data_IF_400179096399
#
_entry.id   IF_400179096399
#
_cell.length_a   1.000
_cell.length_b   1.000
_cell.length_c   1.000
_cell.angle_alpha   90.00
_cell.angle_beta   90.00
_cell.angle_gamma   90.00
#
_symmetry.space_group_name_H-M   'P 1'
#
loop_
_entity.id
_entity.type
_entity.pdbx_description
1 polymer ?
#
# COMPACT_ATOMS: atom_id res chain seq x y z
N UNK A 1 -11.90 18.85 -10.17
CA UNK A 1 -11.52 19.09 -11.61
C UNK A 1 -11.27 17.77 -12.89
N UNK A 2 -12.68 17.52 -13.26
CA UNK A 2 -12.54 16.22 -13.82
C UNK A 2 -11.63 16.73 -15.98
N UNK A 3 -11.07 15.91 -15.66
CA UNK A 3 -10.32 16.01 -16.79
C UNK A 3 -11.62 14.87 -17.91
N UNK A 4 -11.80 15.68 -18.91
CA UNK A 4 -11.90 15.15 -20.25
C UNK A 4 -11.25 14.83 -20.80
N UNK A 5 -10.80 13.66 -21.22
CA UNK A 5 -9.72 12.98 -22.14
C UNK A 5 -10.42 13.07 -23.55
N UNK A 6 -10.30 13.91 -24.36
CA UNK A 6 -10.56 14.61 -25.37
C UNK A 6 -9.81 13.41 -26.79
N UNK A 7 -9.26 12.66 -26.11
CA UNK A 7 -8.27 11.67 -27.70
C UNK A 7 -8.88 10.12 -28.01
N UNK A 8 -9.93 9.80 -27.11
CA UNK A 8 -10.07 8.53 -27.53
C UNK A 8 -11.66 8.42 -27.39
N UNK A 9 -12.23 8.10 -28.13
CA UNK A 9 -13.63 7.58 -28.18
C UNK A 9 -13.90 6.55 -27.20
N UNK A 10 -12.71 5.54 -27.09
CA UNK A 10 -13.06 4.79 -27.24
C UNK A 10 -13.30 3.62 -25.33
N UNK A 11 -13.10 4.37 -24.53
CA UNK A 11 -13.08 3.96 -23.32
C UNK A 11 -12.55 4.86 -22.12
N UNK A 12 -12.56 5.99 -21.86
CA UNK A 12 -11.98 6.71 -20.27
C UNK A 12 -13.59 6.78 -19.24
N UNK A 13 -13.12 5.54 -18.38
CA UNK A 13 -13.94 5.88 -16.94
C UNK A 13 -13.58 7.25 -16.17
N UNK A 14 -14.39 7.58 -16.22
CA UNK A 14 -14.05 8.80 -14.89
C UNK A 14 -14.38 8.55 -14.00
N UNK A 15 -13.13 8.27 -12.89
CA UNK A 15 -12.99 8.23 -11.84
C UNK A 15 -13.17 9.30 -10.73
N UNK A 16 -13.33 10.24 -10.53
CA UNK A 16 -13.07 11.70 -9.84
C UNK A 16 -12.70 11.47 -8.42
N UNK A 17 -11.12 11.92 -8.18
CA UNK A 17 -10.56 11.80 -7.30
C UNK A 17 -11.61 11.92 -6.04
N UNK A 18 -12.48 12.89 -5.49
CA UNK A 18 -12.76 13.20 -4.10
C UNK A 18 -13.84 12.12 -3.86
N UNK A 19 -14.51 11.35 -4.86
CA UNK A 19 -15.76 10.12 -5.19
C UNK A 19 -14.38 9.38 -4.41
N UNK A 20 -13.26 8.94 -5.09
CA UNK A 20 -12.50 7.57 -4.66
C UNK A 20 -11.91 8.59 -3.17
N UNK A 21 -11.66 9.27 -2.68
CA UNK A 21 -11.07 9.75 -1.62
C UNK A 21 -12.10 9.24 -0.65
N UNK A 22 -13.40 10.12 -0.86
CA UNK A 22 -14.54 9.67 0.37
C UNK A 22 -15.28 8.25 0.92
N UNK A 23 -15.04 7.34 -0.48
CA UNK A 23 -15.12 5.97 -0.75
C UNK A 23 -13.87 4.96 0.18
N UNK A 24 -12.70 5.78 -0.03
CA UNK A 24 -11.52 4.95 1.24
C UNK A 24 -11.96 5.79 2.13
N UNK A 25 -11.89 6.62 2.23
CA UNK A 25 -11.82 6.88 4.05
C UNK A 25 -12.82 6.28 4.53
N UNK A 26 -14.19 5.98 3.79
CA UNK A 26 -15.38 5.39 4.61
C UNK A 26 -14.96 4.00 4.63
N UNK A 27 -14.77 3.28 3.70
CA UNK A 27 -14.11 2.08 3.92
C UNK A 27 -12.73 1.81 5.22
N UNK A 28 -11.54 2.79 5.33
CA UNK A 28 -10.68 2.65 6.33
C UNK A 28 -11.53 2.82 7.71
N UNK A 29 -12.80 3.85 7.74
CA UNK A 29 -13.82 3.88 9.25
C UNK A 29 -14.29 3.18 9.60
N UNK A 30 -14.57 2.03 8.32
CA UNK A 30 -15.29 0.86 8.55
C UNK A 30 -14.46 0.02 9.39
N UNK A 31 -13.51 -0.47 8.54
CA UNK A 31 -12.85 -1.62 8.90
C UNK A 31 -11.21 -1.32 9.58
N UNK A 32 -10.90 -0.21 9.95
CA UNK A 32 -9.80 0.20 10.94
C UNK A 32 -10.16 1.42 11.12
N UNK A 33 -11.23 1.39 12.28
CA UNK A 33 -11.40 2.84 13.01
C UNK A 33 -10.48 3.19 13.78
N UNK A 34 -9.92 4.41 13.95
CA UNK A 34 -9.06 5.36 14.65
C UNK A 34 -7.91 5.67 13.42
N UNK A 35 -8.06 5.03 12.18
CA UNK A 35 -7.33 5.57 11.31
C UNK A 35 -6.62 6.83 10.96
N UNK A 36 -5.42 7.37 10.53
CA UNK A 36 -5.06 8.59 10.91
C UNK A 36 -4.02 9.31 9.41
N UNK A 37 -4.77 10.40 8.62
CA UNK A 37 -3.90 10.58 7.65
C UNK A 37 -2.99 11.30 7.69
N UNK A 38 -1.46 10.23 7.39
CA UNK A 38 0.14 10.92 7.73
C UNK A 38 0.52 12.05 6.63
N UNK A 39 -0.17 11.70 5.43
CA UNK A 39 1.07 12.69 4.35
C UNK A 39 0.29 12.69 3.15
N UNK A 40 0.42 13.25 2.17
CA UNK A 40 -0.20 13.31 1.08
C UNK A 40 0.51 14.07 0.22
N UNK A 41 0.50 13.88 -1.16
CA UNK A 41 0.96 14.66 -2.29
C UNK A 41 0.04 15.14 -3.20
N UNK A 42 -0.55 15.92 -3.78
CA UNK A 42 -1.04 16.30 -5.03
C UNK A 42 -0.69 18.09 -5.86
N UNK A 43 -0.73 16.85 -7.25
CA UNK A 43 -0.14 18.19 -8.42
C UNK A 43 -1.14 18.09 -9.39
N UNK A 44 -1.10 18.80 -10.94
CA UNK A 44 -2.05 18.61 -11.59
C UNK A 44 -1.83 17.32 -12.57
N UNK A 45 -1.43 16.41 -12.30
CA UNK A 45 -0.96 15.04 -13.25
C UNK A 45 -1.57 13.64 -11.85
N UNK A 46 -1.25 13.99 -10.66
CA UNK A 46 -0.80 12.79 -9.71
C UNK A 46 -1.19 13.29 -8.43
N UNK A 47 -2.11 12.21 -7.55
CA UNK A 47 -2.49 13.11 -6.22
C UNK A 47 -1.73 11.15 -5.28
N UNK A 48 -1.17 11.63 -4.68
CA UNK A 48 -1.00 10.21 -3.57
C UNK A 48 -1.23 10.52 -2.12
N UNK A 49 -1.86 9.92 -1.30
CA UNK A 49 -2.28 10.04 0.17
C UNK A 49 -1.61 8.74 0.59
N UNK A 50 -1.08 9.32 2.17
CA UNK A 50 -1.01 8.10 3.44
C UNK A 50 -1.95 7.86 4.68
N UNK A 51 -2.54 6.73 4.84
CA UNK A 51 -2.82 7.02 6.01
C UNK A 51 -2.47 5.82 7.00
N UNK A 52 -1.95 6.47 8.29
CA UNK A 52 -1.52 5.36 9.46
C UNK A 52 -2.83 4.46 10.12
N UNK A 53 -2.38 3.52 10.82
CA UNK A 53 -3.65 2.39 11.61
C UNK A 53 -2.96 1.98 13.00
N UNK A 54 -3.43 3.25 14.02
CA UNK A 54 -2.15 3.09 14.95
C UNK A 54 -2.84 2.14 15.65
N UNK A 55 -3.90 2.08 15.88
CA UNK A 55 -5.26 1.06 16.72
C UNK A 55 -5.42 -0.19 16.27
N UNK A 56 -4.78 -0.72 15.21
CA UNK A 56 -4.50 -2.04 14.50
C UNK A 56 -3.10 -2.80 14.37
N UNK A 57 -2.13 -1.49 15.48
CA UNK A 57 -0.72 -2.09 14.89
C UNK A 57 -0.59 -3.61 16.27
N UNK A 58 -1.26 -3.62 17.15
CA UNK A 58 -1.27 -4.87 17.70
C UNK A 58 -1.88 -5.98 16.95
N UNK A 59 -3.28 -6.11 16.47
CA UNK A 59 -3.92 -7.17 15.56
C UNK A 59 -3.05 -7.53 14.70
N UNK A 60 -2.51 -6.09 14.13
CA UNK A 60 -1.98 -6.65 12.42
C UNK A 60 -0.52 -7.31 12.47
N UNK A 61 0.24 -6.34 13.30
CA UNK A 61 1.68 -6.64 13.46
C UNK A 61 2.49 -7.11 14.73
N UNK A 62 1.21 -7.72 15.89
CA UNK A 62 1.90 -8.34 17.15
C UNK A 62 3.05 -9.33 16.75
N UNK A 63 2.57 -10.26 16.36
CA UNK A 63 3.46 -11.47 16.20
C UNK A 63 4.87 -11.28 15.28
N UNK A 64 4.45 -10.48 14.42
CA UNK A 64 5.64 -9.89 13.29
C UNK A 64 6.70 -9.09 14.09
N UNK A 65 5.84 -8.22 15.11
CA UNK A 65 6.93 -7.19 15.60
C UNK A 65 7.80 -8.21 17.20
N UNK A 66 6.53 -9.38 17.60
CA UNK A 66 7.63 -10.21 18.27
C UNK A 66 8.59 -10.62 17.64
N UNK A 67 8.22 -11.46 16.73
CA UNK A 67 9.52 -12.38 15.95
C UNK A 67 10.46 -11.23 15.28
N UNK A 68 10.33 -10.03 15.17
CA UNK A 68 11.55 -9.12 14.59
C UNK A 68 12.78 -8.61 16.18
N UNK A 69 11.53 -8.70 17.24
CA UNK A 69 12.31 -8.47 18.53
C UNK A 69 13.03 -9.64 19.05
N UNK A 70 12.56 -10.79 18.95
CA UNK A 70 13.49 -11.86 18.84
C UNK A 70 14.66 -12.45 18.37
N UNK A 71 14.06 -11.22 16.83
CA UNK A 71 16.02 -10.69 16.16
C UNK A 71 16.44 -9.96 15.91
N UNK A 72 16.51 -9.46 16.82
CA UNK A 72 17.00 -8.62 17.95
C UNK A 72 17.19 -6.94 17.17
N UNK A 73 15.66 -6.93 16.48
CA UNK A 73 15.09 -5.75 15.38
C UNK A 73 14.50 -5.29 16.26
N UNK A 74 14.57 -5.41 18.11
CA UNK A 74 13.07 -4.59 18.64
C UNK A 74 12.56 -2.64 18.21
N UNK A 75 14.05 -2.11 18.00
CA UNK A 75 13.93 -1.02 17.65
C UNK A 75 13.28 -0.94 16.35
N UNK A 76 13.53 -1.80 15.69
CA UNK A 76 12.53 -1.65 14.31
C UNK A 76 11.30 -2.08 14.10
N UNK A 77 11.17 -2.72 15.45
CA UNK A 77 9.43 -3.49 15.58
C UNK A 77 8.29 -2.24 15.96
N UNK A 78 8.84 -1.50 17.00
CA UNK A 78 8.17 -0.40 18.09
C UNK A 78 8.10 0.55 16.78
N UNK A 79 9.01 0.97 15.53
CA UNK A 79 8.62 2.09 15.21
C UNK A 79 7.64 1.51 13.55
N UNK A 80 7.41 0.50 13.66
CA UNK A 80 6.21 0.17 12.40
C UNK A 80 5.08 0.24 12.84
N UNK A 81 4.52 0.70 11.79
CA UNK A 81 3.40 1.10 11.93
C UNK A 81 2.43 0.47 10.40
N UNK A 82 1.14 0.01 10.31
CA UNK A 82 0.33 -0.47 9.42
C UNK A 82 -0.10 0.40 8.82
N UNK A 83 -0.24 0.57 7.17
CA UNK A 83 -0.61 2.14 6.70
C UNK A 83 -1.42 1.71 5.80
N UNK A 84 -1.64 2.42 4.69
CA UNK A 84 -2.54 2.15 3.52
C UNK A 84 -2.11 3.41 2.40
N UNK A 85 -1.61 3.53 1.47
CA UNK A 85 -1.36 4.38 0.62
C UNK A 85 -2.82 3.95 -1.01
N UNK A 86 -3.03 5.34 -1.09
CA UNK A 86 -3.58 5.52 -1.96
C UNK A 86 -3.25 6.26 -3.47
N UNK A 87 -2.74 5.97 -4.67
CA UNK A 87 -2.62 7.12 -5.46
C UNK A 87 -4.04 7.14 -6.71
N UNK A 88 -3.89 8.01 -7.53
CA UNK A 88 -4.64 8.39 -8.54
C UNK A 88 -4.10 9.57 -9.48
N UNK A 89 -4.83 9.42 -10.94
CA UNK A 89 -4.46 10.41 -11.83
C UNK A 89 -5.78 11.13 -12.16
N UNK A 90 -5.92 12.23 -12.01
CA UNK A 90 -7.62 12.72 -13.09
C UNK A 90 -7.38 12.92 -14.52
N UNK A 91 -6.13 13.13 -15.02
CA UNK A 91 -6.07 12.75 -16.32
C UNK A 91 -5.88 11.40 -16.97
N UNK A 92 -6.10 10.68 -16.24
CA UNK A 92 -5.91 9.04 -16.43
C UNK A 92 -4.66 8.49 -16.81
N UNK A 93 -3.41 9.26 -16.23
CA UNK A 93 -2.42 8.50 -16.50
C UNK A 93 -1.76 7.69 -15.60
N UNK A 94 -2.57 7.67 -14.64
CA UNK A 94 -2.35 6.18 -13.68
C UNK A 94 -3.62 5.95 -12.84
N UNK A 95 -3.38 4.76 -13.25
CA UNK A 95 -4.72 3.72 -12.00
C UNK A 95 -4.99 4.67 -11.13
N UNK A 96 -5.92 4.25 -10.24
CA UNK A 96 -6.52 4.52 -9.12
C UNK A 96 -5.73 3.08 -8.10
N UNK A 97 -5.22 3.26 -7.41
CA UNK A 97 -4.29 2.38 -6.89
C UNK A 97 -4.34 2.46 -5.55
N UNK A 98 -4.66 1.06 -4.52
CA UNK A 98 -4.34 1.25 -3.09
C UNK A 98 -3.61 0.23 -2.52
N UNK A 99 -2.77 0.39 -1.59
CA UNK A 99 -1.57 -0.44 -1.44
C UNK A 99 -1.72 -0.37 0.14
N UNK A 100 -1.41 -1.58 0.66
CA UNK A 100 -1.32 -1.86 2.01
C UNK A 100 0.48 -1.89 2.34
N UNK A 101 0.49 -1.33 3.77
CA UNK A 101 2.38 -0.96 3.75
C UNK A 101 2.65 -0.86 5.16
N UNK A 102 3.81 -1.51 5.49
CA UNK A 102 4.23 -1.27 7.05
C UNK A 102 5.37 0.35 6.75
N UNK A 103 4.99 1.33 7.25
CA UNK A 103 5.36 2.57 7.88
C UNK A 103 6.31 2.38 8.72
N UNK A 104 7.17 3.17 9.04
CA UNK A 104 7.94 3.39 10.09
C UNK A 104 10.12 2.42 10.06
N UNK A 105 9.83 2.09 8.84
CA UNK A 105 11.14 1.28 8.25
C UNK A 105 11.76 2.80 7.53
N UNK A 106 13.42 2.61 6.86
CA UNK A 106 13.86 4.08 6.34
C UNK A 106 13.00 4.22 4.69
N UNK A 107 12.06 3.06 4.79
CA UNK A 107 11.41 2.53 2.98
C UNK A 107 9.93 1.88 3.53
N UNK A 108 8.82 2.85 3.38
CA UNK A 108 7.66 2.02 3.40
C UNK A 108 8.14 -0.03 2.84
N UNK A 109 7.39 -0.61 3.57
CA UNK A 109 7.37 -2.06 3.12
C UNK A 109 6.01 -2.29 2.72
N UNK A 110 6.12 -2.15 1.19
CA UNK A 110 4.65 -2.59 0.41
C UNK A 110 4.25 -4.76 0.62
N UNK A 111 2.98 -4.06 1.15
CA UNK A 111 2.56 -5.87 2.18
C UNK A 111 1.39 -6.25 1.37
N UNK A 112 1.05 -7.74 0.54
CA UNK A 112 0.05 -8.06 0.15
C UNK A 112 -0.37 -7.78 -1.17
N UNK A 113 0.24 -6.82 -2.06
CA UNK A 113 0.37 -6.03 -3.24
C UNK A 113 -0.61 -4.74 -3.48
N UNK A 114 -1.11 -4.65 -4.44
CA UNK A 114 -1.85 -3.90 -4.98
C UNK A 114 -3.23 -3.82 -5.79
N UNK A 115 -3.95 -3.17 -5.26
CA UNK A 115 -5.10 -3.55 -5.89
C UNK A 115 -5.17 -2.04 -6.77
N UNK A 116 -5.84 -2.14 -7.80
CA UNK A 116 -5.92 -0.86 -8.97
C UNK A 116 -7.26 -1.03 -10.24
N UNK A 117 -7.81 0.18 -9.89
CA UNK A 117 -8.99 0.02 -10.56
C UNK A 117 -8.80 1.18 -11.94
N UNK A 118 -8.38 0.74 -13.43
CA UNK A 118 -8.06 1.36 -14.69
C UNK A 118 -8.98 2.61 -14.70
N UNK A 119 -8.63 3.96 -15.64
CA UNK A 119 -9.82 4.71 -15.64
C UNK A 119 -10.30 4.22 -17.37
N UNK A 120 -10.74 3.01 -17.33
CA UNK A 120 -11.03 2.33 -18.77
C UNK A 120 -12.06 0.84 -18.49
N UNK A 121 -12.48 0.68 -19.73
CA UNK A 121 -13.61 0.00 -19.47
C UNK A 121 -14.73 -0.05 -18.51
N UNK A 122 -15.35 1.28 -18.55
CA UNK A 122 -16.27 1.28 -18.14
C UNK A 122 -16.28 1.31 -16.33
N UNK A 123 -14.92 1.26 -15.88
CA UNK A 123 -15.30 1.04 -14.16
C UNK A 123 -15.87 2.33 -13.54
N UNK A 124 -16.74 1.60 -12.23
CA UNK A 124 -17.09 2.73 -12.08
C UNK A 124 -16.68 3.03 -10.09
N UNK A 125 -16.87 3.91 -9.34
CA UNK A 125 -16.23 4.41 -7.51
C UNK A 125 -17.31 2.33 -7.32
N UNK A 126 -18.12 1.75 -7.38
CA UNK A 126 -18.13 0.62 -6.98
C UNK A 126 -17.34 -0.18 -7.27
N UNK A 127 -16.46 -0.35 -8.26
CA UNK A 127 -15.16 -1.64 -8.53
C UNK A 127 -14.08 -1.32 -7.64
N UNK A 128 -14.12 0.08 -7.55
CA UNK A 128 -12.90 0.24 -6.63
C UNK A 128 -13.18 0.24 -5.18
N UNK A 129 -14.52 0.22 -4.84
CA UNK A 129 -15.01 -0.13 -3.21
C UNK A 129 -14.83 -1.99 -3.01
N UNK A 130 -15.26 -2.44 -3.92
CA UNK A 130 -14.98 -3.87 -4.21
C UNK A 130 -13.38 -4.65 -3.57
N UNK A 131 -12.61 -3.80 -4.73
CA UNK A 131 -11.69 -3.93 -4.67
C UNK A 131 -11.15 -4.03 -3.14
N UNK A 132 -11.18 -2.87 -2.82
CA UNK A 132 -10.47 -2.60 -1.15
C UNK A 132 -10.77 -3.47 -0.51
N UNK A 133 -12.31 -4.17 -0.24
CA UNK A 133 -12.61 -5.28 0.44
C UNK A 133 -11.72 -6.36 0.33
N UNK A 134 -11.03 -6.69 -0.88
CA UNK A 134 -9.98 -7.78 -0.91
C UNK A 134 -8.64 -7.30 -0.68
N UNK A 135 -8.71 -6.41 -0.84
CA UNK A 135 -7.08 -5.94 -0.32
C UNK A 135 -6.76 -5.67 1.62
N UNK A 136 -8.08 -5.21 1.87
CA UNK A 136 -7.94 -5.68 3.53
C UNK A 136 -7.97 -6.46 4.07
N UNK A 137 -8.83 -7.40 3.50
CA UNK A 137 -9.07 -9.11 3.68
C UNK A 137 -7.77 -9.54 3.13
N UNK A 138 -6.76 -9.43 2.42
CA UNK A 138 -5.32 -10.02 2.44
C UNK A 138 -4.11 -9.25 3.16
N UNK A 139 -4.38 -8.31 3.52
CA UNK A 139 -3.12 -7.26 4.62
C UNK A 139 -2.72 -8.24 5.67
N UNK A 140 -3.72 -9.14 6.61
CA UNK A 140 -3.53 -9.03 7.85
C UNK A 140 -2.98 -10.87 7.51
N UNK A 141 -2.90 -11.47 6.65
CA UNK A 141 -2.75 -12.22 5.73
C UNK A 141 -1.17 -12.35 5.55
N UNK A 142 -1.42 -11.69 5.01
CA UNK A 142 -0.09 -11.14 4.11
C UNK A 142 1.74 -11.02 5.01
N UNK A 143 1.11 -10.19 6.43
CA UNK A 143 1.73 -9.50 7.35
C UNK A 143 1.97 -11.17 8.19
N UNK A 144 1.35 -12.01 8.26
CA UNK A 144 1.23 -13.20 8.70
C UNK A 144 2.60 -13.93 8.22
N UNK A 145 2.56 -14.24 7.01
CA UNK A 145 3.52 -14.48 5.81
C UNK A 145 5.13 -13.57 5.97
N UNK A 146 4.97 -12.61 5.72
CA UNK A 146 6.60 -11.74 6.30
C UNK A 146 6.85 -12.82 7.78
N UNK A 147 6.11 -13.06 8.81
CA UNK A 147 6.74 -13.41 10.26
C UNK A 147 7.52 -14.78 9.64
N UNK A 148 7.15 -15.23 8.62
CA UNK A 148 7.89 -16.71 8.43
C UNK A 148 8.64 -16.62 7.38
N UNK A 149 8.73 -15.77 6.81
CA UNK A 149 10.41 -15.67 6.47
C UNK A 149 11.54 -14.97 7.02
N UNK A 150 10.92 -15.04 8.60
CA UNK A 150 12.48 -14.68 9.37
C UNK A 150 12.47 -15.97 10.25
N UNK A 151 12.22 -16.93 9.76
CA UNK A 151 12.09 -18.23 10.12
C UNK A 151 13.23 -18.47 9.02
N UNK A 152 13.52 -18.69 8.13
CA UNK A 152 14.00 -18.86 7.34
C UNK A 152 15.58 -18.68 7.46
N UNK A 153 16.37 -20.05 7.36
CA UNK A 153 17.82 -19.55 7.24
C UNK A 153 18.46 -18.86 5.93
N UNK A 154 19.35 -17.93 6.25
CA UNK A 154 20.04 -17.70 5.04
C UNK A 154 21.45 -18.25 4.53
N UNK A 155 21.86 -19.54 4.67
CA UNK A 155 22.97 -20.20 4.33
C UNK A 155 23.78 -18.90 3.96
N UNK A 156 23.79 -18.11 3.29
CA UNK A 156 25.01 -17.72 2.26
C UNK A 156 24.02 -15.76 2.14
N UNK A 157 24.00 -15.52 3.34
CA UNK A 157 23.55 -13.75 3.56
C UNK A 157 24.47 -12.92 2.24
N UNK A 158 25.58 -13.07 1.85
CA UNK A 158 26.18 -12.02 1.14
C UNK A 158 26.05 -11.96 -0.27
N UNK A 159 26.10 -13.42 -0.54
CA UNK A 159 25.70 -14.19 -1.95
C UNK A 159 24.30 -14.01 -2.17
N UNK A 160 23.22 -13.94 -1.56
CA UNK A 160 21.45 -12.97 -1.47
C UNK A 160 21.67 -11.76 -1.85
N UNK A 161 22.49 -11.07 -0.93
CA UNK A 161 22.45 -9.84 -0.81
C UNK A 161 23.54 -9.20 -2.49
N UNK A 162 24.05 -9.65 -2.95
CA UNK A 162 24.46 -9.67 -4.12
C UNK A 162 24.01 -9.59 -5.12
N UNK A 163 22.91 -10.61 -5.03
CA UNK A 163 21.88 -11.20 -6.05
C UNK A 163 20.84 -10.09 -6.30
N UNK A 164 20.60 -9.62 -4.84
CA UNK A 164 19.37 -8.44 -5.30
C UNK A 164 19.67 -7.34 -5.49
N UNK A 165 21.04 -6.71 -5.13
CA UNK A 165 21.52 -5.80 -5.41
C UNK A 165 21.91 -6.01 -7.08
N UNK A 166 21.97 -6.96 -7.65
CA UNK A 166 22.12 -7.08 -9.15
C UNK A 166 21.03 -7.02 -9.85
N UNK A 167 19.64 -8.12 -8.75
CA UNK A 167 18.63 -7.50 -9.65
C UNK A 167 17.85 -6.12 -9.77
N UNK A 168 18.29 -5.44 -8.53
CA UNK A 168 17.72 -3.91 -8.97
C UNK A 168 18.38 -3.05 -9.60
N UNK A 169 19.70 -3.41 -9.89
CA UNK A 169 20.62 -2.61 -11.05
C UNK A 169 21.12 -1.70 -9.61
N UNK A 170 21.28 -2.03 -8.21
CA UNK A 170 21.76 -0.89 -6.90
C UNK A 170 22.90 -1.47 -7.21
N UNK A 171 23.98 0.19 -6.96
CA UNK A 171 25.73 0.09 -7.07
C UNK A 171 26.11 -1.03 -6.03
N UNK A 172 27.37 -1.32 -6.51
CA UNK A 172 28.49 -2.08 -5.47
C UNK A 172 28.56 -0.99 -4.37
N UNK A 173 28.58 -1.55 -3.14
CA UNK A 173 29.38 -0.16 -2.02
C UNK A 173 30.51 -1.55 -1.71
#
# INVERSE_FOLDING_TARGET
VSAVHSGDETDYSVLPMDELLVTLEKKLGERFPGFVFESGYTDHAYTCGSWILPNQKEGILGAYAEALAAHGQAAMANRLVPGIRFTTSDPGVASAKVSALLIGAQQPIHIGGCIGVDHRNQRKIADFDAEMDKLFAKFCDSVAKLQSLLEIPLEYPVNAMTRVCKSLSLPKK
#
